data_IF_172194492028
#
_entry.id   IF_172194492028
#
_cell.length_a   1.000
_cell.length_b   1.000
_cell.length_c   1.000
_cell.angle_alpha   90.00
_cell.angle_beta   90.00
_cell.angle_gamma   90.00
#
_symmetry.space_group_name_H-M   'P 1'
#
loop_
_entity.id
_entity.type
_entity.pdbx_description
1 polymer ?
#
# COMPACT_ATOMS: atom_id res chain seq x y z
N UNK A 1 -15.98 4.66 -3.08
CA UNK A 1 -14.95 3.64 -3.03
C UNK A 1 -14.80 4.15 -1.20
N UNK A 2 -14.61 2.83 -0.84
CA UNK A 2 -14.54 2.93 0.74
C UNK A 2 -12.74 2.56 1.04
N UNK A 3 -11.92 3.35 2.27
CA UNK A 3 -10.92 2.89 2.59
C UNK A 3 -10.60 2.29 2.96
N UNK A 4 -10.10 0.69 3.61
CA UNK A 4 -10.05 0.35 4.56
C UNK A 4 -8.85 0.15 4.83
N UNK A 5 -8.05 0.61 6.19
CA UNK A 5 -6.67 1.12 6.47
C UNK A 5 -6.22 -0.51 7.03
N UNK A 6 -7.41 -1.50 7.66
CA UNK A 6 -6.50 -2.84 7.94
C UNK A 6 -6.14 -3.49 6.72
N UNK A 7 -6.84 -3.54 5.79
CA UNK A 7 -6.08 -3.91 4.82
C UNK A 7 -4.80 -3.22 3.64
N UNK A 8 -5.06 -2.30 3.73
CA UNK A 8 -4.04 -1.44 3.80
C UNK A 8 -2.90 -1.99 4.08
N UNK A 9 -2.89 -1.73 5.66
CA UNK A 9 -1.58 -2.52 6.61
C UNK A 9 -1.49 -4.23 6.11
N UNK A 10 -2.59 -5.08 6.15
CA UNK A 10 -2.42 -6.25 5.41
C UNK A 10 -1.31 -5.93 4.21
N UNK A 11 -1.87 -5.42 3.18
CA UNK A 11 -1.14 -5.32 1.90
C UNK A 11 0.32 -4.96 1.86
N UNK A 12 0.72 -3.93 2.78
CA UNK A 12 1.81 -3.33 2.81
C UNK A 12 2.87 -4.50 3.49
N UNK A 13 2.73 -4.98 4.56
CA UNK A 13 3.00 -6.16 5.58
C UNK A 13 3.12 -7.37 4.54
N UNK A 14 2.21 -7.53 3.77
CA UNK A 14 2.37 -9.22 2.81
C UNK A 14 3.64 -9.02 2.18
N UNK A 15 4.74 -10.07 2.25
CA UNK A 15 6.10 -10.52 1.68
C UNK A 15 5.83 -11.13 0.72
N UNK A 16 4.65 -11.43 0.02
CA UNK A 16 4.34 -12.49 -0.55
C UNK A 16 4.08 -11.57 -2.36
N UNK A 17 3.60 -9.93 -1.63
CA UNK A 17 3.17 -9.41 -2.79
C UNK A 17 5.06 -8.20 -2.95
N UNK A 18 5.19 -8.48 -4.06
CA UNK A 18 6.61 -7.88 -4.04
C UNK A 18 6.05 -5.85 -3.82
N UNK A 19 7.48 -4.91 -3.77
CA UNK A 19 7.21 -3.86 -3.94
C UNK A 19 7.22 -2.80 -5.27
N UNK A 20 7.69 -4.01 -6.51
CA UNK A 20 7.43 -3.72 -7.66
C UNK A 20 6.54 -4.03 -8.42
N UNK A 21 5.75 -5.22 -7.61
CA UNK A 21 4.01 -5.56 -8.24
C UNK A 21 2.75 -4.13 -7.64
N UNK A 22 3.44 -3.37 -6.54
CA UNK A 22 2.80 -2.07 -6.33
C UNK A 22 3.01 -1.24 -7.29
N UNK A 23 4.33 -0.90 -6.96
CA UNK A 23 4.82 0.05 -7.50
C UNK A 23 4.03 0.28 -9.34
N UNK A 24 4.19 -1.09 -9.79
CA UNK A 24 4.01 -1.10 -11.43
C UNK A 24 2.38 -0.43 -11.05
N UNK A 25 1.36 -0.83 -10.66
CA UNK A 25 0.02 -0.65 -10.30
C UNK A 25 -0.67 0.69 -9.67
N UNK A 26 0.41 1.14 -9.11
CA UNK A 26 -0.01 1.87 -7.87
C UNK A 26 0.66 3.80 -8.35
N UNK A 27 1.99 3.40 -8.51
CA UNK A 27 2.97 4.47 -9.03
C UNK A 27 3.75 5.21 -8.10
N UNK A 28 3.55 4.46 -6.61
CA UNK A 28 4.24 4.77 -5.04
C UNK A 28 5.86 3.56 -5.60
N UNK A 29 6.42 5.02 -5.09
CA UNK A 29 8.01 4.01 -5.28
C UNK A 29 8.50 3.20 -4.33
N UNK A 30 9.01 2.01 -4.96
CA UNK A 30 9.34 1.05 -4.20
C UNK A 30 10.27 1.15 -3.31
N UNK A 31 10.68 2.67 -2.80
CA UNK A 31 11.56 2.90 -1.55
C UNK A 31 10.72 3.37 -0.70
N UNK A 32 8.94 3.93 -1.37
CA UNK A 32 8.24 4.21 -0.24
C UNK A 32 7.42 2.78 0.27
N UNK A 33 7.15 2.17 -0.35
CA UNK A 33 6.98 0.83 0.50
C UNK A 33 7.76 0.67 0.98
N UNK A 34 9.09 0.04 0.64
CA UNK A 34 9.67 -0.33 1.55
C UNK A 34 9.92 0.23 3.04
N UNK A 35 9.81 1.09 2.64
CA UNK A 35 10.07 2.03 4.26
C UNK A 35 8.87 1.99 4.65
N UNK A 36 7.63 1.77 4.48
CA UNK A 36 6.17 1.54 5.37
C UNK A 36 6.32 -0.08 5.76
N UNK A 37 6.85 -1.20 5.20
CA UNK A 37 7.52 -2.69 5.77
C UNK A 37 8.25 -2.12 6.78
N UNK A 38 9.04 -1.41 6.45
CA UNK A 38 9.73 -1.41 8.07
C UNK A 38 9.48 -0.75 9.36
N UNK A 39 8.64 0.95 8.91
CA UNK A 39 7.79 1.29 9.92
C UNK A 39 6.19 1.50 9.69
N UNK A 40 5.45 0.55 10.16
CA UNK A 40 4.45 0.18 10.19
C UNK A 40 3.19 1.30 10.38
N UNK A 41 3.38 1.87 11.21
CA UNK A 41 3.07 3.16 12.01
C UNK A 41 3.01 4.50 10.92
N UNK A 42 3.80 4.58 10.11
CA UNK A 42 4.01 5.71 8.82
C UNK A 42 2.53 5.29 8.51
N UNK A 43 1.85 4.19 8.28
CA UNK A 43 0.55 4.18 7.50
C UNK A 43 -0.63 5.02 8.07
N UNK A 44 -0.84 5.25 9.32
CA UNK A 44 -1.63 6.39 9.49
C UNK A 44 -1.23 7.60 9.34
N UNK A 45 -0.31 7.88 8.22
CA UNK A 45 0.27 9.09 8.06
C UNK A 45 0.56 9.23 6.22
N UNK A 46 0.16 8.51 5.89
CA UNK A 46 0.07 8.31 4.30
C UNK A 46 -1.01 9.28 4.12
N UNK A 47 -0.66 10.13 2.39
CA UNK A 47 -1.81 10.67 1.81
C UNK A 47 -3.03 10.09 1.23
N UNK A 48 -3.95 11.05 1.14
CA UNK A 48 -5.44 10.47 0.80
C UNK A 48 -5.17 10.15 -1.02
N UNK A 49 -4.18 10.32 -1.10
CA UNK A 49 -4.35 10.05 -2.90
C UNK A 49 -2.92 8.55 -2.55
N UNK A 50 -2.10 8.44 -1.88
CA UNK A 50 -1.50 7.19 -1.41
C UNK A 50 -2.70 6.15 -1.03
N UNK A 51 -3.11 6.45 -0.08
CA UNK A 51 -4.35 5.28 0.51
C UNK A 51 -5.60 4.98 -0.57
N UNK A 52 -5.52 6.00 -1.40
CA UNK A 52 -6.62 5.89 -2.70
C UNK A 52 -6.28 4.59 -3.44
N UNK A 53 -4.72 5.37 -3.96
CA UNK A 53 -4.08 4.20 -4.78
C UNK A 53 -3.84 2.67 -4.07
N UNK A 54 -3.81 2.50 -2.77
CA UNK A 54 -3.44 1.05 -2.34
C UNK A 54 -4.68 0.46 -2.31
N UNK A 55 -5.86 0.88 -2.21
CA UNK A 55 -6.94 0.75 -2.06
C UNK A 55 -7.73 0.30 -3.41
N UNK A 56 -7.50 0.44 -4.50
CA UNK A 56 -7.61 0.37 -5.94
C UNK A 56 -6.71 -0.97 -6.40
N UNK A 57 -5.38 -0.61 -5.86
CA UNK A 57 -4.66 -1.75 -5.78
C UNK A 57 -4.97 -3.23 -5.31
N UNK A 58 -6.02 -3.31 -4.31
CA UNK A 58 -6.83 -4.26 -3.32
C UNK A 58 -7.98 -4.73 -4.11
N UNK A 59 -8.66 -3.60 -4.43
CA UNK A 59 -9.75 -4.16 -4.89
C UNK A 59 -9.93 -4.46 -6.49
N UNK A 60 -9.02 -4.65 -6.89
CA UNK A 60 -8.49 -5.07 -7.98
C UNK A 60 -8.14 -6.69 -8.09
N UNK A 61 -7.73 -7.08 -6.80
CA UNK A 61 -6.86 -8.57 -6.74
C UNK A 61 -7.90 -9.33 -5.98
N UNK A 62 -8.90 -8.49 -5.72
CA UNK A 62 -10.12 -9.14 -4.52
C UNK A 62 -10.86 -10.18 -5.89
#
# INVERSE_FOLDING_TARGET
MIINTDQIEKLIQDKSITGYSIHKATGISQTAISRLRQNPERIDNITLDTAKQLQKFIDKND
#
